data_IF_396074416207
#
_entry.id   IF_396074416207
#
_cell.length_a   1.000
_cell.length_b   1.000
_cell.length_c   1.000
_cell.angle_alpha   90.00
_cell.angle_beta   90.00
_cell.angle_gamma   90.00
#
_symmetry.space_group_name_H-M   'P 1'
#
loop_
_entity.id
_entity.type
_entity.pdbx_description
1 polymer ?
#
# COMPACT_ATOMS: atom_id res chain seq x y z
N UNK A 1 1.89 9.05 3.45
CA UNK A 1 0.24 8.62 2.98
C UNK A 1 0.07 7.46 4.21
N UNK A 2 -1.33 7.35 4.54
CA UNK A 2 -1.90 6.54 4.96
C UNK A 2 -3.08 6.39 4.09
N UNK A 3 -3.78 5.12 3.61
CA UNK A 3 -4.57 4.18 3.01
C UNK A 3 -5.60 3.80 4.08
N UNK A 4 -6.65 3.92 3.32
CA UNK A 4 -8.36 3.57 4.21
C UNK A 4 -7.86 1.87 4.20
N UNK A 5 -7.83 1.39 5.62
CA UNK A 5 -7.36 -0.16 5.85
C UNK A 5 -6.39 -0.75 6.06
N UNK A 6 -5.26 0.40 6.06
CA UNK A 6 -4.23 0.26 6.51
C UNK A 6 -3.80 0.24 7.94
N UNK A 7 -3.11 -0.51 8.89
CA UNK A 7 -2.73 -0.06 10.77
C UNK A 7 -1.57 0.84 10.50
N UNK A 8 -1.00 1.74 9.68
CA UNK A 8 -0.17 2.92 9.88
C UNK A 8 -1.28 3.74 10.07
N UNK A 9 0.10 4.92 10.95
CA UNK A 9 -0.60 6.08 11.49
C UNK A 9 0.30 7.18 11.06
N UNK A 10 -0.34 8.51 10.92
CA UNK A 10 0.57 9.77 10.55
C UNK A 10 0.61 10.20 11.66
N UNK A 11 2.19 10.72 12.78
CA UNK A 11 2.32 11.10 13.01
C UNK A 11 2.60 12.74 13.11
N UNK A 12 1.97 13.36 13.35
CA UNK A 12 2.33 14.96 13.10
C UNK A 12 3.21 15.45 14.11
N UNK A 13 3.68 16.95 13.89
CA UNK A 13 4.89 17.70 14.87
C UNK A 13 4.68 17.58 16.01
N UNK A 14 3.17 17.13 16.61
CA UNK A 14 2.64 17.45 17.77
C UNK A 14 2.87 15.91 18.22
N UNK A 15 3.01 15.22 17.71
CA UNK A 15 2.84 13.82 18.57
C UNK A 15 1.70 13.28 18.43
N UNK A 16 0.78 13.77 17.34
CA UNK A 16 -0.77 12.96 17.37
C UNK A 16 -0.70 12.33 16.09
N UNK A 17 -1.45 11.08 16.57
CA UNK A 17 -1.61 9.55 15.81
C UNK A 17 -2.56 10.24 15.47
N UNK A 18 -2.83 10.08 13.52
CA UNK A 18 -3.89 10.10 12.98
C UNK A 18 -4.02 8.72 11.83
N UNK A 19 -5.24 8.16 12.02
CA UNK A 19 -5.68 6.62 11.37
C UNK A 19 -7.06 7.17 10.77
N UNK A 20 -7.46 6.31 9.72
CA UNK A 20 -8.43 5.92 8.95
C UNK A 20 -8.77 4.71 9.77
N UNK A 21 -10.55 5.10 10.38
CA UNK A 21 -11.03 4.11 10.98
C UNK A 21 -11.48 3.07 9.76
N UNK A 22 -12.04 1.67 10.43
CA UNK A 22 -12.70 0.75 9.46
C UNK A 22 -13.86 1.46 9.09
N UNK A 23 -14.34 2.28 9.49
CA UNK A 23 -15.57 3.22 8.97
C UNK A 23 -15.70 3.99 7.84
N UNK A 24 -13.99 4.51 8.10
CA UNK A 24 -14.18 5.44 6.88
C UNK A 24 -14.22 7.10 7.71
N UNK A 25 -13.79 7.44 8.72
CA UNK A 25 -13.80 8.32 9.24
C UNK A 25 -11.84 8.35 9.47
N UNK A 26 -11.55 9.74 9.96
CA UNK A 26 -10.30 10.61 10.14
C UNK A 26 -10.36 9.65 12.00
N UNK A 27 -9.63 9.70 12.61
CA UNK A 27 -9.58 9.77 13.49
C UNK A 27 -8.04 9.91 14.71
N UNK A 28 -8.13 10.70 15.66
CA UNK A 28 -7.23 11.56 16.28
C UNK A 28 -6.71 10.71 17.74
N UNK A 29 -5.47 10.28 17.97
CA UNK A 29 -5.21 9.41 18.81
C UNK A 29 -6.52 8.68 19.90
N UNK A 30 -6.64 7.83 18.40
CA UNK A 30 -8.04 6.67 18.58
C UNK A 30 -9.25 6.96 18.73
N UNK A 31 -9.52 8.50 18.82
CA UNK A 31 -10.63 9.50 18.71
C UNK A 31 -11.41 9.79 17.33
N UNK A 32 -12.62 8.82 16.83
CA UNK A 32 -12.98 9.27 15.57
C UNK A 32 -13.75 10.54 15.33
N UNK A 33 -13.18 11.52 14.39
CA UNK A 33 -13.83 13.08 13.99
C UNK A 33 -14.97 12.86 13.10
N UNK A 34 -16.08 12.55 14.31
CA UNK A 34 -17.47 12.40 13.26
C UNK A 34 -18.10 13.39 12.26
N UNK A 35 -17.35 14.67 11.86
CA UNK A 35 -17.51 15.25 10.75
C UNK A 35 -17.14 14.90 9.74
N UNK A 36 -15.95 13.97 9.76
CA UNK A 36 -15.46 13.16 8.65
C UNK A 36 -16.12 11.61 8.23
N UNK A 37 -16.42 11.38 7.13
CA UNK A 37 -16.59 9.98 6.39
C UNK A 37 -16.65 9.76 5.05
N UNK A 38 -16.70 8.73 4.61
CA UNK A 38 -15.61 7.94 3.26
C UNK A 38 -14.40 8.44 3.06
N UNK A 39 -13.50 8.35 3.99
CA UNK A 39 -12.09 9.02 3.68
C UNK A 39 -11.26 7.84 3.37
N UNK A 40 -10.51 7.83 2.14
CA UNK A 40 -9.60 6.79 1.36
C UNK A 40 -8.36 7.25 1.92
N UNK A 41 -7.60 8.53 2.16
CA UNK A 41 -6.45 8.77 2.32
C UNK A 41 -6.36 9.75 3.65
N UNK A 42 -5.54 9.43 4.07
CA UNK A 42 -4.61 10.46 5.20
C UNK A 42 -3.14 10.90 4.51
N UNK A 43 -2.66 12.15 4.61
CA UNK A 43 -1.04 12.58 4.30
C UNK A 43 -0.82 14.05 5.05
N UNK A 44 0.18 14.12 5.05
CA UNK A 44 0.79 15.43 6.37
C UNK A 44 1.55 15.89 5.23
N UNK A 45 1.56 17.15 5.26
CA UNK A 45 2.00 18.13 4.12
C UNK A 45 2.01 19.52 4.26
N UNK A 46 3.26 19.95 4.99
CA UNK A 46 3.08 21.51 5.12
C UNK A 46 2.80 21.86 6.50
N UNK A 47 2.91 20.84 7.33
CA UNK A 47 2.65 20.93 8.62
C UNK A 47 0.64 20.40 8.79
N UNK A 48 0.11 20.59 7.96
CA UNK A 48 -1.23 19.73 8.02
C UNK A 48 -1.51 18.49 7.59
N UNK A 49 -2.44 17.84 8.54
CA UNK A 49 -3.12 17.11 7.90
C UNK A 49 -3.99 16.82 6.89
N UNK A 50 -4.02 16.41 6.15
CA UNK A 50 -4.69 15.75 4.82
C UNK A 50 -5.92 14.94 5.04
N UNK A 51 -7.24 14.66 4.09
CA UNK A 51 -7.52 13.87 3.89
C UNK A 51 -8.88 13.65 2.78
N UNK A 52 -8.57 12.70 2.03
CA UNK A 52 -9.32 12.48 1.09
C UNK A 52 -10.05 11.61 1.26
N UNK A 53 -11.41 12.05 0.78
CA UNK A 53 -12.49 11.08 0.79
C UNK A 53 -12.69 10.47 -0.45
N UNK A 54 -13.97 9.61 -0.62
CA UNK A 54 -13.82 8.89 -1.89
C UNK A 54 -14.46 9.20 -3.10
N UNK A 55 -14.97 10.14 -3.10
CA UNK A 55 -15.55 11.59 -3.93
C UNK A 55 -14.01 12.24 -4.96
N UNK A 56 -12.77 12.11 -4.48
CA UNK A 56 -11.32 12.08 -4.61
C UNK A 56 -11.30 13.80 -4.35
N UNK A 57 -12.23 14.16 -3.47
CA UNK A 57 -11.64 15.53 -2.58
C UNK A 57 -11.06 15.64 -1.57
N UNK A 58 -10.24 17.05 -1.30
CA UNK A 58 -9.63 17.22 -0.32
C UNK A 58 -9.78 18.21 0.46
N UNK A 59 -9.37 17.80 2.11
CA UNK A 59 -9.46 19.25 3.05
C UNK A 59 -8.12 18.84 4.18
N UNK A 60 -7.96 19.92 4.38
CA UNK A 60 -6.78 19.88 5.14
C UNK A 60 -7.22 20.55 7.07
N UNK A 61 -6.28 20.55 7.62
CA UNK A 61 -6.48 21.12 9.10
C UNK A 61 -5.23 21.04 10.17
N UNK A 62 -4.98 22.17 10.70
CA UNK A 62 -3.57 22.28 11.68
C UNK A 62 -3.57 21.44 12.33
N UNK A 63 -4.19 21.05 12.99
CA UNK A 63 -4.47 20.67 14.42
C UNK A 63 -5.83 20.06 14.71
N UNK A 64 -5.79 19.28 15.65
CA UNK A 64 -7.29 18.44 16.04
C UNK A 64 -8.25 19.17 16.01
N UNK A 65 -8.50 20.34 16.55
CA UNK A 65 -9.36 21.01 16.91
C UNK A 65 -10.08 21.81 16.20
N UNK A 66 -9.14 21.64 15.04
CA UNK A 66 -9.26 22.61 13.83
C UNK A 66 -10.19 22.32 12.62
N UNK A 67 -11.17 23.14 12.20
CA UNK A 67 -12.24 23.00 11.10
C UNK A 67 -11.80 22.43 9.95
N UNK A 68 -11.59 21.33 9.46
CA UNK A 68 -12.10 21.13 8.00
C UNK A 68 -12.10 22.32 6.96
N UNK A 69 -11.07 22.26 6.22
CA UNK A 69 -10.82 23.29 5.13
C UNK A 69 -10.83 23.03 3.81
N UNK A 70 -12.10 22.66 2.60
CA UNK A 70 -11.30 22.72 1.20
C UNK A 70 -9.80 23.30 0.72
N UNK A 71 -9.45 21.96 0.37
CA UNK A 71 -7.99 22.16 -0.41
C UNK A 71 -8.16 21.89 -2.01
N UNK A 72 -6.74 21.64 -2.55
CA UNK A 72 -6.85 20.72 -3.74
C UNK A 72 -5.65 19.84 -3.41
N UNK A 73 -5.47 18.45 -3.96
CA UNK A 73 -4.57 17.79 -3.53
C UNK A 73 -3.36 18.10 -3.18
N UNK A 74 -3.02 17.85 -2.03
CA UNK A 74 -1.46 18.53 -1.94
C UNK A 74 -0.11 17.62 -2.00
N UNK A 75 -0.66 15.83 -2.21
CA UNK A 75 0.74 15.42 -2.75
C UNK A 75 1.55 15.96 -4.26
N UNK A 76 2.69 15.42 -3.86
CA UNK A 76 3.28 15.89 -5.28
C UNK A 76 2.81 14.22 -6.64
N UNK A 77 3.08 15.31 -7.63
CA UNK A 77 2.45 14.93 -9.07
C UNK A 77 3.33 13.60 -8.82
N UNK A 78 2.33 12.68 -9.26
CA UNK A 78 2.72 11.01 -9.58
C UNK A 78 4.24 10.52 -10.02
N UNK A 79 5.27 10.20 -9.93
CA UNK A 79 6.32 9.42 -10.55
C UNK A 79 6.13 8.03 -11.42
N UNK A 80 6.31 8.36 -13.02
CA UNK A 80 5.75 7.58 -14.38
C UNK A 80 7.14 6.68 -14.76
N UNK A 81 7.35 5.63 -14.41
CA UNK A 81 8.64 4.90 -14.73
C UNK A 81 8.23 4.22 -15.93
N UNK A 82 8.55 5.12 -17.56
CA UNK A 82 8.52 4.47 -18.87
C UNK A 82 8.50 2.83 -19.06
N UNK A 83 7.94 2.28 -19.61
CA UNK A 83 8.08 1.15 -20.07
C UNK A 83 9.54 0.35 -20.86
N UNK A 84 10.30 1.40 -21.47
CA UNK A 84 12.14 1.38 -21.92
C UNK A 84 12.71 1.66 -20.98
N UNK A 85 12.32 2.12 -19.05
CA UNK A 85 13.21 2.44 -18.41
C UNK A 85 13.85 0.96 -17.62
N UNK A 86 14.79 0.85 -17.41
CA UNK A 86 15.67 -0.76 -17.03
C UNK A 86 15.72 -0.35 -15.46
N UNK A 87 15.70 0.76 -14.91
CA UNK A 87 16.13 0.64 -13.48
C UNK A 87 15.65 2.79 -13.26
N UNK A 88 14.89 2.92 -12.31
CA UNK A 88 15.09 4.04 -11.41
C UNK A 88 15.19 3.95 -9.99
N UNK A 89 15.68 5.61 -9.43
CA UNK A 89 15.89 5.56 -8.41
C UNK A 89 15.05 6.93 -7.52
N UNK A 90 14.15 6.39 -6.77
CA UNK A 90 12.98 7.67 -5.87
C UNK A 90 13.82 7.87 -4.51
N UNK A 91 13.88 8.82 -4.27
CA UNK A 91 14.08 9.33 -2.90
C UNK A 91 13.26 10.17 -1.87
N UNK A 92 12.23 10.51 -3.16
CA UNK A 92 11.22 11.73 -2.79
C UNK A 92 10.22 10.57 -1.54
N UNK A 93 9.88 10.97 -0.37
CA UNK A 93 8.82 10.47 0.34
C UNK A 93 7.39 10.94 0.09
N UNK A 94 6.70 10.27 0.40
CA UNK A 94 4.90 10.59 0.20
C UNK A 94 4.62 10.63 -1.49
N UNK A 95 5.04 9.62 -2.26
CA UNK A 95 4.86 10.24 -3.58
C UNK A 95 4.09 8.68 -4.07
N UNK A 96 3.62 8.67 -5.52
CA UNK A 96 2.72 7.87 -6.11
C UNK A 96 3.92 7.05 -6.92
N UNK A 97 3.97 6.31 -7.06
CA UNK A 97 5.40 5.68 -8.30
C UNK A 97 4.11 4.88 -9.02
N UNK A 98 4.55 5.17 -10.42
CA UNK A 98 3.73 4.27 -11.15
C UNK A 98 4.51 3.66 -12.50
N UNK A 99 4.39 1.97 -12.70
CA UNK A 99 4.61 1.73 -13.42
C UNK A 99 3.75 0.68 -14.35
N UNK A 100 3.43 1.23 -15.89
CA UNK A 100 2.20 0.46 -16.82
C UNK A 100 2.70 -0.80 -17.68
N UNK A 101 4.23 -1.18 -17.70
CA UNK A 101 4.49 -2.31 -18.33
C UNK A 101 5.80 -2.58 -18.96
N UNK A 102 6.63 -3.51 -19.00
CA UNK A 102 8.44 -3.81 -18.48
C UNK A 102 8.66 -4.24 -17.56
N UNK A 103 10.38 -4.67 -17.29
CA UNK A 103 10.64 -5.40 -16.31
C UNK A 103 11.65 -4.16 -15.72
N UNK A 104 11.57 -3.65 -14.50
CA UNK A 104 12.15 -2.76 -13.96
C UNK A 104 12.76 -3.06 -12.59
N UNK A 105 13.79 -2.36 -12.06
CA UNK A 105 14.47 -1.82 -11.12
C UNK A 105 14.19 -0.78 -10.58
N UNK A 106 13.76 -0.60 -9.33
CA UNK A 106 13.30 0.33 -8.35
C UNK A 106 14.23 0.50 -7.18
N UNK A 107 15.28 1.31 -6.94
CA UNK A 107 15.53 1.53 -5.79
C UNK A 107 14.77 2.82 -5.14
N UNK A 108 14.27 2.32 -3.94
CA UNK A 108 13.07 3.43 -3.48
C UNK A 108 13.95 3.55 -1.52
N UNK A 109 14.14 4.74 -1.32
CA UNK A 109 14.78 5.44 -0.14
C UNK A 109 13.62 6.22 0.83
N UNK A 110 12.57 6.68 -0.45
CA UNK A 110 11.58 7.46 0.39
C UNK A 110 10.58 6.43 1.22
N UNK A 111 9.80 7.75 1.84
CA UNK A 111 8.81 6.58 2.89
C UNK A 111 7.39 7.36 3.17
N UNK A 112 6.44 6.08 3.28
CA UNK A 112 4.80 7.23 2.89
C UNK A 112 4.76 6.81 1.19
N UNK A 113 5.33 6.12 0.43
CA UNK A 113 4.92 5.82 -0.78
C UNK A 113 3.78 5.19 -0.88
N UNK A 114 3.28 5.46 -2.34
CA UNK A 114 2.85 4.30 -2.54
C UNK A 114 2.83 3.80 -4.14
N UNK A 115 3.38 2.73 -4.11
CA UNK A 115 3.81 1.97 -5.40
C UNK A 115 2.75 1.15 -6.47
N UNK A 116 2.76 0.93 -7.57
CA UNK A 116 2.29 -0.06 -8.16
C UNK A 116 2.97 0.04 -9.32
N UNK A 117 3.36 -1.77 -9.77
CA UNK A 117 4.41 -1.76 -10.77
C UNK A 117 3.89 -2.74 -11.31
N UNK A 118 3.06 -2.33 -12.61
CA UNK A 118 2.50 -3.26 -13.66
C UNK A 118 2.77 -3.87 -14.51
N UNK A 119 3.27 -5.12 -15.45
CA UNK A 119 3.73 -5.52 -16.19
C UNK A 119 4.97 -6.41 -15.76
N UNK A 120 5.34 -7.23 -16.39
CA UNK A 120 6.74 -7.51 -16.76
C UNK A 120 6.97 -8.58 -14.75
N UNK A 121 8.50 -8.45 -15.03
CA UNK A 121 8.76 -8.88 -13.40
C UNK A 121 9.75 -7.37 -13.23
N UNK A 122 9.45 -7.24 -11.88
CA UNK A 122 10.10 -5.90 -11.34
C UNK A 122 10.88 -6.47 -10.05
N UNK A 123 11.98 -5.60 -9.83
CA UNK A 123 12.62 -5.80 -8.81
C UNK A 123 12.52 -4.73 -7.94
N UNK A 124 12.23 -4.38 -6.59
CA UNK A 124 12.05 -3.47 -5.74
C UNK A 124 13.22 -4.02 -4.34
N UNK A 125 14.20 -2.85 -4.58
CA UNK A 125 15.04 -2.28 -3.16
C UNK A 125 14.39 -1.42 -2.75
N UNK A 126 13.79 -1.64 -1.59
CA UNK A 126 13.17 -0.95 -0.30
C UNK A 126 14.25 -0.84 0.41
N UNK A 127 14.49 0.14 0.86
CA UNK A 127 15.60 1.16 2.57
C UNK A 127 14.56 1.84 3.24
N UNK A 128 13.54 2.11 2.66
CA UNK A 128 12.51 3.20 3.30
C UNK A 128 11.34 2.58 4.35
N UNK A 129 10.26 2.97 4.58
CA UNK A 129 9.53 2.70 5.39
C UNK A 129 8.03 2.81 5.08
N UNK A 130 6.96 2.12 5.71
CA UNK A 130 6.23 2.59 5.75
C UNK A 130 5.45 3.22 3.98
N UNK A 131 5.75 2.61 3.18
CA UNK A 131 5.40 2.16 1.69
C UNK A 131 4.31 1.28 1.66
N UNK A 132 3.53 1.71 0.72
CA UNK A 132 2.43 0.94 0.21
C UNK A 132 2.35 0.47 -1.25
N UNK A 133 2.44 -0.92 -1.57
CA UNK A 133 2.54 -1.78 -2.50
C UNK A 133 1.62 -1.96 -3.27
N UNK A 134 0.71 -1.80 -3.86
CA UNK A 134 -0.55 -2.06 -4.79
C UNK A 134 0.18 -2.97 -5.73
N UNK A 135 -0.08 -4.71 -5.17
CA UNK A 135 0.62 -6.03 -6.06
C UNK A 135 -0.91 -6.03 -7.36
N UNK A 136 -0.03 -6.93 -8.38
CA UNK A 136 -0.84 -6.59 -9.36
C UNK A 136 -1.67 -8.17 -9.62
N UNK A 137 -2.48 -7.74 -10.39
CA UNK A 137 -3.64 -9.09 -10.45
C UNK A 137 -2.69 -10.43 -10.72
N UNK A 138 -3.25 -11.22 -10.49
CA UNK A 138 -2.51 -12.46 -11.72
C UNK A 138 -2.31 -12.84 -12.78
N UNK A 139 -1.01 -12.44 -13.44
CA UNK A 139 -0.72 -12.47 -15.31
C UNK A 139 -0.82 -10.79 -15.77
N UNK A 140 -0.77 -10.27 -14.46
CA UNK A 140 -0.15 -9.01 -14.78
C UNK A 140 1.04 -7.99 -14.30
N UNK A 141 1.84 -9.31 -14.13
CA UNK A 141 3.06 -9.08 -14.14
C UNK A 141 3.69 -9.38 -12.07
N UNK A 142 4.96 -9.28 -11.48
CA UNK A 142 4.92 -9.81 -10.30
C UNK A 142 5.95 -8.61 -10.00
N UNK A 143 5.93 -8.77 -8.33
CA UNK A 143 7.02 -7.66 -7.78
C UNK A 143 8.05 -8.59 -6.98
N UNK A 144 9.26 -8.19 -7.26
CA UNK A 144 10.45 -9.25 -6.70
C UNK A 144 11.11 -8.13 -5.36
N UNK A 145 10.83 -8.53 -3.98
CA UNK A 145 11.27 -7.37 -3.28
C UNK A 145 13.08 -8.12 -2.39
N UNK A 146 13.66 -7.37 -2.69
CA UNK A 146 14.97 -7.92 -2.44
C UNK A 146 15.26 -8.15 -0.64
N UNK A 147 14.38 -6.70 -0.28
CA UNK A 147 14.75 -7.05 1.41
C UNK A 147 13.12 -7.52 1.92
N UNK A 148 12.91 -7.84 2.96
CA UNK A 148 12.16 -8.27 3.79
C UNK A 148 11.29 -6.84 4.11
N UNK A 149 10.41 -6.41 3.30
CA UNK A 149 9.52 -4.66 3.48
C UNK A 149 8.63 -5.45 4.60
N UNK A 150 8.36 -6.89 5.27
CA UNK A 150 7.64 -6.82 6.29
C UNK A 150 7.81 -6.38 7.68
N UNK A 151 9.17 -5.84 7.73
CA UNK A 151 9.88 -5.71 8.73
C UNK A 151 10.13 -4.11 9.03
N UNK A 152 10.18 -3.94 7.92
CA UNK A 152 9.91 -1.92 7.23
C UNK A 152 9.01 -1.60 7.77
N UNK A 153 8.00 -1.84 7.82
CA UNK A 153 6.58 -1.24 8.47
C UNK A 153 5.68 -0.97 7.02
N UNK A 154 5.89 -1.47 5.83
CA UNK A 154 5.08 -1.68 4.72
C UNK A 154 4.32 -2.08 4.43
N UNK A 155 3.63 -1.97 3.52
CA UNK A 155 1.82 -2.64 3.52
C UNK A 155 1.43 -2.90 1.88
N UNK A 156 0.93 -4.19 1.99
CA UNK A 156 0.86 -4.78 0.54
C UNK A 156 -0.82 -4.60 0.29
N UNK A 157 -1.00 -3.86 -0.50
CA UNK A 157 -2.46 -3.63 -0.87
C UNK A 157 -2.56 -4.79 -2.06
N UNK A 158 -3.81 -5.72 -1.59
CA UNK A 158 -4.07 -6.82 -2.25
C UNK A 158 -5.52 -6.69 -3.20
N UNK A 159 -6.30 -5.71 -2.56
CA UNK A 159 -7.28 -5.07 -3.01
C UNK A 159 -7.74 -5.63 -4.81
N UNK A 160 -6.42 -4.96 -5.52
CA UNK A 160 -6.80 -5.08 -6.87
C UNK A 160 -6.38 -6.38 -7.35
N UNK A 161 -5.12 -7.45 -6.91
CA UNK A 161 -5.30 -8.72 -6.81
C UNK A 161 -6.64 -9.62 -6.76
N UNK A 162 -7.10 -9.30 -5.70
CA UNK A 162 -8.21 -9.83 -5.07
C UNK A 162 -9.30 -10.09 -5.72
N UNK A 163 -9.72 -8.81 -5.90
CA UNK A 163 -10.72 -7.89 -6.84
C UNK A 163 -10.97 -8.74 -8.61
N UNK A 164 -9.72 -9.22 -8.40
CA UNK A 164 -9.45 -9.92 -10.25
C UNK A 164 -9.98 -11.17 -10.02
N UNK A 165 -10.46 -11.88 -8.89
CA UNK A 165 -10.93 -13.37 -8.60
C UNK A 165 -11.88 -13.49 -8.41
N UNK A 166 -12.75 -14.49 -8.22
CA UNK A 166 -13.97 -14.78 -7.68
C UNK A 166 -13.93 -14.88 -6.28
N UNK A 167 -13.25 -13.98 -5.43
CA UNK A 167 -13.46 -13.64 -3.93
C UNK A 167 -14.41 -12.91 -3.22
N UNK A 168 -15.02 -13.15 -2.93
CA UNK A 168 -16.15 -12.10 -2.26
C UNK A 168 -16.25 -11.75 -1.33
N UNK A 169 -14.73 -11.25 -0.67
CA UNK A 169 -14.67 -11.21 0.78
C UNK A 169 -14.76 -11.26 2.27
N UNK A 170 -14.79 -12.77 1.63
CA UNK A 170 -15.38 -13.52 3.06
C UNK A 170 -13.60 -14.02 3.20
N UNK A 171 -13.39 -13.44 4.75
CA UNK A 171 -12.22 -14.06 5.37
C UNK A 171 -12.18 -15.59 5.58
N UNK A 172 -13.01 -16.26 5.47
CA UNK A 172 -13.29 -17.94 5.72
C UNK A 172 -12.98 -18.46 4.22
N UNK A 173 -12.46 -18.23 3.46
CA UNK A 173 -12.48 -18.26 2.01
C UNK A 173 -11.27 -17.42 1.07
N UNK A 174 -10.44 -16.84 1.86
CA UNK A 174 -9.54 -16.05 1.25
C UNK A 174 -8.09 -17.18 1.27
N UNK A 175 -7.83 -17.87 1.88
CA UNK A 175 -7.02 -18.63 1.63
C UNK A 175 -6.64 -19.82 0.35
N UNK A 176 -8.17 -19.95 0.02
CA UNK A 176 -8.99 -20.49 -1.26
C UNK A 176 -7.75 -19.19 -2.79
N UNK A 177 -7.72 -18.65 -2.24
CA UNK A 177 -7.56 -17.41 -3.56
C UNK A 177 -6.12 -16.88 -3.30
N UNK A 178 -5.73 -16.83 -2.02
CA UNK A 178 -3.96 -15.96 -1.69
C UNK A 178 -3.60 -17.34 -1.17
N UNK A 179 -2.37 -17.67 -1.61
CA UNK A 179 -1.46 -18.49 -0.77
C UNK A 179 -0.24 -18.00 -0.25
N UNK A 180 0.24 -18.26 0.47
CA UNK A 180 1.71 -17.82 1.01
C UNK A 180 2.35 -18.99 0.49
N UNK A 181 3.25 -19.10 -0.17
CA UNK A 181 4.69 -20.13 0.22
C UNK A 181 6.30 -19.82 0.59
N UNK A 182 6.32 -19.84 1.42
CA UNK A 182 7.80 -19.87 2.12
C UNK A 182 8.87 -20.77 1.57
N UNK A 183 10.15 -20.28 1.25
CA UNK A 183 10.90 -21.11 1.09
C UNK A 183 12.15 -20.81 1.48
N UNK A 184 13.11 -21.23 1.35
CA UNK A 184 14.46 -20.77 2.30
C UNK A 184 15.24 -19.28 1.55
N UNK A 185 14.67 -18.54 0.94
CA UNK A 185 15.12 -17.59 -0.02
C UNK A 185 13.85 -16.40 1.02
N UNK A 186 12.96 -16.75 0.99
CA UNK A 186 11.45 -15.75 1.40
C UNK A 186 10.82 -16.14 0.88
N UNK A 187 9.33 -15.57 0.85
CA UNK A 187 7.89 -16.12 0.70
C UNK A 187 7.13 -15.39 -0.63
N UNK A 188 6.83 -16.48 -1.23
CA UNK A 188 6.45 -16.29 -2.78
C UNK A 188 4.83 -15.86 -2.43
N UNK A 189 3.65 -14.75 -2.59
CA UNK A 189 2.74 -14.43 -2.70
C UNK A 189 2.01 -15.02 -3.94
N UNK A 190 1.21 -15.99 -4.23
CA UNK A 190 0.75 -16.12 -5.12
C UNK A 190 -1.09 -16.26 -5.35
N UNK A 191 -2.05 -15.84 -6.31
CA UNK A 191 -3.25 -15.29 -6.30
C UNK A 191 -3.82 -16.40 -7.43
N UNK A 192 -4.81 -16.91 -6.82
CA UNK A 192 -5.59 -18.14 -7.99
C UNK A 192 -6.99 -17.15 -8.70
N UNK A 193 -6.90 -17.12 -9.50
CA UNK A 193 -8.82 -16.70 -10.04
C UNK A 193 -9.90 -17.61 -9.72
N UNK A 194 -9.95 -18.00 -9.37
CA UNK A 194 -11.17 -19.21 -8.77
C UNK A 194 -10.59 -20.06 -7.71
N UNK A 195 -11.60 -20.31 -6.41
CA UNK A 195 -11.62 -20.86 -5.27
C UNK A 195 -10.84 -22.34 -5.37
N UNK A 196 -9.66 -21.80 -5.02
CA UNK A 196 -8.81 -23.89 -4.67
C UNK A 196 -8.19 -23.81 -6.20
N UNK A 197 -8.29 -22.80 -6.86
CA UNK A 197 -7.21 -22.96 -8.20
C UNK A 197 -5.92 -22.81 -8.58
N UNK A 198 -5.41 -23.14 -9.72
CA UNK A 198 -3.84 -23.08 -9.42
C UNK A 198 -3.11 -21.50 -9.29
N UNK A 199 -1.97 -21.16 -8.50
CA UNK A 199 -2.13 -19.90 -8.23
C UNK A 199 -0.70 -19.27 -9.07
N UNK A 200 -1.00 -18.01 -9.13
CA UNK A 200 0.48 -17.59 -10.12
C UNK A 200 1.16 -16.22 -8.97
N UNK A 201 2.06 -16.30 -9.02
CA UNK A 201 3.11 -15.60 -8.19
C UNK A 201 3.02 -13.71 -8.69
N UNK A 202 2.03 -13.27 -7.41
CA UNK A 202 2.25 -11.39 -7.61
C UNK A 202 3.16 -11.05 -6.95
N UNK A 203 4.00 -11.75 -6.03
CA UNK A 203 5.26 -10.85 -5.49
C UNK A 203 6.45 -12.20 -4.65
N UNK A 204 7.26 -11.90 -4.67
CA UNK A 204 8.38 -12.32 -3.88
C UNK A 204 9.05 -11.65 -2.96
N UNK A 205 8.96 -12.05 -1.41
CA UNK A 205 9.89 -10.97 -0.17
C UNK A 205 10.91 -11.98 -0.06
N UNK A 206 12.01 -11.25 -0.36
CA UNK A 206 13.55 -12.06 0.05
C UNK A 206 14.01 -11.84 1.40
N UNK A 207 14.21 -12.80 2.19
CA UNK A 207 14.24 -12.51 3.80
C UNK A 207 13.10 -13.00 4.57
N UNK A 208 11.90 -12.93 4.18
CA UNK A 208 11.04 -13.24 5.10
C UNK A 208 10.46 -14.67 4.93
N UNK A 209 11.41 -15.59 5.48
CA UNK A 209 11.68 -16.75 5.41
C UNK A 209 11.01 -17.70 6.49
N UNK A 210 10.30 -17.01 7.34
CA UNK A 210 8.96 -17.56 7.96
C UNK A 210 7.74 -17.12 8.10
N UNK A 211 7.40 -16.38 6.97
CA UNK A 211 6.11 -15.53 6.83
C UNK A 211 5.04 -16.62 6.05
N UNK A 212 4.14 -16.41 7.01
CA UNK A 212 2.90 -17.26 6.73
C UNK A 212 1.53 -16.11 5.87
N UNK A 213 0.75 -16.93 5.83
CA UNK A 213 -0.83 -16.69 5.82
C UNK A 213 -0.98 -15.34 6.57
N UNK A 214 -1.20 -15.67 7.26
CA UNK A 214 -1.43 -14.75 9.03
C UNK A 214 -0.59 -13.46 8.72
N UNK A 215 0.92 -14.02 8.96
CA UNK A 215 1.76 -12.72 8.87
C UNK A 215 2.07 -12.04 7.76
N UNK A 216 1.37 -11.93 6.95
CA UNK A 216 1.64 -11.35 5.53
C UNK A 216 0.16 -10.37 6.05
N UNK A 217 -0.93 -10.86 6.33
CA UNK A 217 -2.40 -10.28 6.16
C UNK A 217 -2.35 -9.38 7.45
N UNK A 218 -1.40 -9.69 8.04
CA UNK A 218 -0.89 -8.71 9.49
C UNK A 218 -0.44 -7.11 8.91
N UNK A 219 0.21 -7.18 8.06
CA UNK A 219 1.08 -6.54 6.85
C UNK A 219 0.29 -6.02 5.30
N UNK A 220 -1.11 -6.11 5.26
CA UNK A 220 -1.62 -6.08 3.88
C UNK A 220 -3.10 -5.58 4.58
N UNK A 221 -3.63 -4.44 2.94
CA UNK A 221 -5.42 -4.67 3.07
C UNK A 221 -5.56 -5.28 2.01
N UNK A 222 -7.15 -6.19 2.18
CA UNK A 222 -7.21 -6.97 1.35
C UNK A 222 -9.04 -6.24 1.02
#
# INVERSE_FOLDING_TARGET
MVLAGATAAITDASGNQWTITATGQVAVNGVADATTANVTELAYVNQEVWQENASNLWWSKTSPTASWASGANPLPAPITIAAGTASDTVSQSQVSIVATSGNHMLFLSGSGDIVSLTGGTNTVTDTGGGNTYILPAAGNGSDIFTSNILNTGDTLDLKTALAATQWTGSASTLSKFLTVTDSAQGATLSISATSGGSGVAIATIQGATTADLTNVLAHSIT
#
